data_IF_196032292619
#
_entry.id   IF_196032292619
#
_cell.length_a   1.000
_cell.length_b   1.000
_cell.length_c   1.000
_cell.angle_alpha   90.00
_cell.angle_beta   90.00
_cell.angle_gamma   90.00
#
_symmetry.space_group_name_H-M   'P 1'
#
loop_
_entity.id
_entity.type
_entity.pdbx_description
1 polymer ?
#
# COMPACT_ATOMS: atom_id res chain seq x y z
N UNK A 1 -4.61 6.68 -12.73
CA UNK A 1 -4.41 7.40 -11.64
C UNK A 1 -3.66 6.52 -10.38
N UNK A 2 -2.41 6.30 -10.39
CA UNK A 2 -1.61 5.62 -9.56
C UNK A 2 -1.62 6.66 -7.96
N UNK A 3 -1.46 5.83 -6.68
CA UNK A 3 -1.49 6.16 -5.56
C UNK A 3 -0.76 5.36 -4.56
N UNK A 4 0.04 6.20 -4.31
CA UNK A 4 1.04 5.39 -3.08
C UNK A 4 0.81 5.87 -1.71
N UNK A 5 0.17 4.67 -1.11
CA UNK A 5 0.22 5.92 0.89
C UNK A 5 1.00 4.52 1.67
N UNK A 6 1.44 5.86 2.81
CA UNK A 6 2.02 4.45 3.83
C UNK A 6 1.01 3.65 4.82
N UNK A 7 1.60 2.47 4.28
CA UNK A 7 0.66 1.44 5.37
C UNK A 7 0.46 1.49 6.63
N UNK A 8 1.46 2.06 7.55
CA UNK A 8 1.28 2.61 8.88
C UNK A 8 -0.13 3.90 9.34
N UNK A 9 -0.09 4.64 8.11
CA UNK A 9 -1.00 5.72 8.63
C UNK A 9 -2.02 6.60 7.52
N UNK A 10 -1.37 5.56 6.52
CA UNK A 10 -2.34 6.03 5.26
C UNK A 10 -1.96 7.64 4.39
N UNK A 11 -0.91 7.90 4.87
CA UNK A 11 -0.70 9.55 4.33
C UNK A 11 -0.30 9.19 2.88
N UNK A 12 -1.03 10.09 2.19
CA UNK A 12 -0.58 10.03 0.55
C UNK A 12 0.64 10.38 -0.02
N UNK A 13 1.75 9.23 0.15
CA UNK A 13 3.45 9.58 -0.62
C UNK A 13 3.29 10.11 -1.88
N UNK A 14 2.37 9.47 -2.71
CA UNK A 14 2.41 9.83 -3.96
C UNK A 14 0.74 10.08 -4.48
N UNK A 15 0.56 10.81 -5.72
CA UNK A 15 -0.54 10.70 -6.19
C UNK A 15 -0.21 11.19 -7.80
N UNK A 16 -1.10 10.77 -8.82
CA UNK A 16 -0.25 10.91 -10.01
C UNK A 16 -0.79 10.38 -11.06
N UNK A 17 -0.92 10.38 -12.49
CA UNK A 17 -1.68 9.66 -13.89
C UNK A 17 -0.12 8.86 -14.16
N UNK A 18 0.79 9.10 -13.63
CA UNK A 18 1.84 8.36 -14.40
C UNK A 18 2.70 7.33 -13.09
N UNK A 19 3.46 5.58 -13.30
CA UNK A 19 2.93 4.72 -11.89
C UNK A 19 4.89 5.58 -11.28
N UNK A 20 4.65 5.85 -10.61
CA UNK A 20 6.39 6.21 -10.29
C UNK A 20 6.62 4.67 -9.22
N UNK A 21 7.92 4.34 -9.33
CA UNK A 21 8.46 3.31 -8.36
C UNK A 21 8.20 3.77 -7.44
N UNK A 22 8.17 2.32 -6.55
CA UNK A 22 8.84 2.27 -4.87
C UNK A 22 9.89 2.94 -4.63
N UNK A 23 10.82 3.05 -5.29
CA UNK A 23 12.58 3.49 -4.64
C UNK A 23 12.06 4.90 -5.10
N UNK A 24 11.47 5.34 -6.14
CA UNK A 24 11.74 7.25 -6.12
C UNK A 24 10.48 7.66 -5.21
N UNK A 25 10.08 6.87 -5.32
CA UNK A 25 9.01 7.35 -3.74
C UNK A 25 9.91 7.69 -2.09
N UNK A 26 10.93 6.21 -1.75
CA UNK A 26 11.49 6.36 -0.92
C UNK A 26 12.41 7.08 -0.84
N UNK A 27 13.20 7.72 -1.94
CA UNK A 27 13.96 8.44 -2.19
C UNK A 27 13.47 10.15 -2.15
N UNK A 28 12.37 10.17 -2.66
CA UNK A 28 11.84 11.72 -2.09
C UNK A 28 11.73 11.56 -0.62
N UNK A 29 11.11 10.75 -0.14
CA UNK A 29 10.90 10.50 1.62
C UNK A 29 12.24 10.14 2.17
N UNK A 30 13.27 10.32 2.21
CA UNK A 30 14.71 9.96 2.51
C UNK A 30 14.20 8.75 3.42
N UNK A 31 13.05 7.37 3.11
CA UNK A 31 12.96 6.58 3.22
C UNK A 31 12.04 6.11 4.58
N UNK A 32 11.77 7.48 4.92
CA UNK A 32 10.81 7.49 6.77
C UNK A 32 8.99 8.41 6.09
N UNK A 33 8.09 7.91 6.81
CA UNK A 33 6.86 8.58 6.38
C UNK A 33 7.11 9.94 6.98
N UNK A 34 6.71 11.06 6.61
CA UNK A 34 6.37 12.68 6.89
C UNK A 34 5.78 12.60 8.17
N UNK A 35 4.59 11.62 8.16
CA UNK A 35 3.34 11.99 9.03
C UNK A 35 3.66 11.14 10.50
N UNK A 36 3.86 9.76 10.16
CA UNK A 36 3.74 8.81 11.45
C UNK A 36 5.35 8.43 11.63
N UNK A 37 6.49 8.75 11.13
CA UNK A 37 7.65 8.77 11.18
C UNK A 37 8.40 7.20 11.17
N UNK A 38 7.30 6.27 10.35
CA UNK A 38 7.66 4.97 10.60
C UNK A 38 8.10 4.31 9.43
N UNK A 39 9.27 3.55 9.29
CA UNK A 39 10.06 3.69 8.23
C UNK A 39 9.32 2.69 6.91
N UNK A 40 9.71 3.47 5.82
CA UNK A 40 9.15 2.66 4.68
C UNK A 40 10.48 1.97 3.84
N UNK A 41 9.99 0.52 4.34
CA UNK A 41 10.54 -0.75 3.84
C UNK A 41 9.89 -0.63 2.62
N UNK A 42 11.21 -1.43 1.67
CA UNK A 42 10.91 -1.96 0.30
C UNK A 42 10.23 -3.11 0.09
N UNK A 43 10.02 -3.98 0.91
CA UNK A 43 9.63 -5.28 1.13
C UNK A 43 8.08 -5.13 0.88
N UNK A 44 8.15 -5.88 -0.28
CA UNK A 44 6.89 -5.74 -0.64
C UNK A 44 5.96 -6.87 0.40
N UNK A 45 4.67 -6.46 0.87
CA UNK A 45 3.85 -7.03 1.22
C UNK A 45 3.23 -8.41 0.62
N UNK A 46 3.16 -9.29 1.34
CA UNK A 46 2.68 -10.49 0.52
C UNK A 46 1.54 -10.24 0.11
N UNK A 47 0.49 -9.38 -0.19
CA UNK A 47 -0.76 -9.66 0.01
C UNK A 47 -1.79 -11.10 -0.84
N UNK A 48 -2.10 -11.47 -0.24
CA UNK A 48 -2.65 -12.86 -0.51
C UNK A 48 -3.97 -12.91 -0.98
N UNK A 49 -4.56 -12.61 -1.97
CA UNK A 49 -6.35 -12.47 -2.50
C UNK A 49 -6.66 -14.04 -2.11
N UNK A 50 -7.44 -13.86 -0.97
CA UNK A 50 -8.12 -15.23 -1.01
C UNK A 50 -9.98 -14.85 -1.79
N UNK A 51 -10.49 -15.94 -2.56
CA UNK A 51 -11.94 -15.54 -2.89
C UNK A 51 -12.53 -15.36 -1.01
N UNK A 52 -13.41 -14.68 -1.18
CA UNK A 52 -14.13 -14.80 0.01
C UNK A 52 -15.76 -15.47 -0.61
N UNK A 53 -15.12 -17.18 -0.81
CA UNK A 53 -16.40 -18.28 -0.99
C UNK A 53 -17.90 -17.56 -0.22
N UNK A 54 -18.58 -17.49 -0.14
CA UNK A 54 -20.08 -17.31 0.30
C UNK A 54 -20.37 -18.47 0.70
N UNK A 55 -20.39 -18.52 1.79
CA UNK A 55 -20.73 -19.73 2.28
C UNK A 55 -22.42 -19.72 2.44
N UNK A 56 -22.76 -20.14 1.00
CA UNK A 56 -24.72 -20.38 1.05
C UNK A 56 -24.98 -21.78 2.39
N UNK A 57 -24.94 -21.19 3.16
CA UNK A 57 -26.38 -22.20 4.15
C UNK A 57 -27.30 -22.21 3.94
N UNK A 58 -28.10 -23.28 3.36
CA UNK A 58 -29.20 -24.05 3.18
C UNK A 58 -29.90 -23.61 1.75
N UNK A 59 -30.53 -24.37 0.97
CA UNK A 59 -31.35 -25.31 2.05
C UNK A 59 -31.68 -27.05 0.93
N UNK A 60 -32.18 -27.90 1.63
CA UNK A 60 -33.48 -28.51 2.21
C UNK A 60 -33.28 -29.50 2.79
#
# INVERSE_FOLDING_TARGET
MYVIKCDSCGFILYRGEEPKTVEAVLKMWGGTCPKCMSPLERRPIKIAIGLIGRRRGAPA
#
